data_IF_301860987068
#
_entry.id   IF_301860987068
#
_cell.length_a   1.000
_cell.length_b   1.000
_cell.length_c   1.000
_cell.angle_alpha   90.00
_cell.angle_beta   90.00
_cell.angle_gamma   90.00
#
_symmetry.space_group_name_H-M   'P 1'
#
loop_
_entity.id
_entity.type
_entity.pdbx_description
1 polymer ?
#
# COMPACT_ATOMS: atom_id res chain seq x y z
N UNK A 1 -8.08 3.86 -22.99
CA UNK A 1 -7.56 3.46 -21.85
C UNK A 1 -8.22 4.20 -20.79
N UNK A 2 -8.49 3.60 -19.49
CA UNK A 2 -9.04 3.69 -17.78
C UNK A 2 -8.27 4.68 -17.32
N UNK A 3 -9.34 5.88 -16.92
CA UNK A 3 -8.98 6.68 -15.52
C UNK A 3 -9.15 6.88 -14.70
N UNK A 4 -7.77 6.44 -13.49
CA UNK A 4 -7.60 5.76 -12.21
C UNK A 4 -7.31 7.40 -11.63
N UNK A 5 -7.96 7.56 -10.39
CA UNK A 5 -7.84 8.20 -9.42
C UNK A 5 -6.86 7.64 -7.92
N UNK A 6 -5.59 7.63 -7.73
CA UNK A 6 -4.77 6.78 -6.85
C UNK A 6 -5.28 7.50 -5.63
N UNK A 7 -5.26 7.43 -4.52
CA UNK A 7 -4.95 8.21 -3.23
C UNK A 7 -3.79 7.60 -2.16
N UNK A 8 -3.08 8.15 -2.76
CA UNK A 8 -1.72 7.40 -1.87
C UNK A 8 -0.69 8.55 -1.29
N UNK A 9 -0.23 8.19 -0.31
CA UNK A 9 1.06 8.63 -0.05
C UNK A 9 2.52 8.91 -1.30
N UNK A 10 2.91 9.91 -1.82
CA UNK A 10 4.12 10.00 -2.77
C UNK A 10 5.19 9.31 -2.19
N UNK A 11 5.70 8.07 -2.38
CA UNK A 11 6.85 7.39 -1.71
C UNK A 11 8.18 7.32 -2.54
N UNK A 12 8.15 8.49 -3.67
CA UNK A 12 9.61 8.39 -4.27
C UNK A 12 11.48 8.85 -3.59
N UNK A 13 10.48 9.65 -2.23
CA UNK A 13 11.76 9.82 -1.58
C UNK A 13 11.94 8.64 -0.27
N UNK A 14 11.21 8.17 -0.04
CA UNK A 14 11.07 6.76 1.15
C UNK A 14 11.42 5.51 0.57
N UNK A 15 13.35 5.27 0.99
CA UNK A 15 13.85 4.32 0.30
C UNK A 15 13.23 2.90 1.04
N UNK A 16 12.36 3.07 2.14
CA UNK A 16 11.93 1.83 2.45
C UNK A 16 10.19 1.39 2.03
N UNK A 17 9.92 2.34 1.21
CA UNK A 17 8.61 2.19 1.02
C UNK A 17 8.48 2.30 -1.03
N UNK A 18 9.67 1.41 -1.73
CA UNK A 18 9.49 1.75 -3.02
C UNK A 18 8.62 0.72 -3.40
N UNK A 19 8.28 -0.43 -2.82
CA UNK A 19 7.65 -1.43 -3.46
C UNK A 19 5.90 -0.81 -3.59
N UNK A 20 5.56 0.09 -2.75
CA UNK A 20 4.54 0.92 -2.65
C UNK A 20 4.47 1.72 -4.36
N UNK A 21 5.49 2.56 -4.06
CA UNK A 21 5.97 3.16 -5.10
C UNK A 21 5.84 2.39 -7.01
N UNK A 22 6.50 1.38 -6.49
CA UNK A 22 6.72 -0.01 -7.52
C UNK A 22 5.09 -0.50 -8.57
N UNK A 23 3.81 -0.28 -7.33
CA UNK A 23 2.56 -0.90 -7.53
C UNK A 23 1.96 0.57 -8.15
N UNK A 24 2.32 1.77 -8.32
CA UNK A 24 2.02 3.05 -8.38
C UNK A 24 2.21 2.87 -9.96
N UNK A 25 3.85 3.11 -10.18
CA UNK A 25 4.16 2.79 -11.08
C UNK A 25 3.68 2.03 -12.21
N UNK A 26 3.43 0.55 -12.06
CA UNK A 26 2.93 -0.57 -12.34
C UNK A 26 1.37 -0.07 -13.12
N UNK A 27 0.86 0.64 -12.33
CA UNK A 27 -0.80 1.36 -12.69
C UNK A 27 -0.26 2.35 -13.36
N UNK A 28 0.35 3.33 -13.54
CA UNK A 28 0.58 4.13 -14.31
C UNK A 28 1.01 3.86 -15.53
N UNK A 29 1.69 3.48 -15.99
CA UNK A 29 1.83 2.14 -17.38
C UNK A 29 0.70 1.63 -18.12
N UNK A 30 -0.11 1.29 -17.33
CA UNK A 30 -1.34 0.56 -17.80
C UNK A 30 -3.20 1.44 -17.78
N UNK A 31 -2.74 2.48 -16.94
CA UNK A 31 -3.73 3.63 -17.36
C UNK A 31 -3.37 4.99 -17.16
N UNK A 32 -4.57 5.81 -17.52
CA UNK A 32 -4.62 7.05 -17.35
C UNK A 32 -4.65 7.41 -15.76
N UNK A 33 -3.80 8.10 -14.92
CA UNK A 33 -4.23 8.33 -14.05
C UNK A 33 -3.95 9.24 -12.78
N UNK A 34 -4.53 9.95 -11.94
CA UNK A 34 -3.86 10.98 -12.01
C UNK A 34 -4.11 10.58 -9.98
N UNK A 35 -2.71 10.88 -9.44
CA UNK A 35 -2.23 10.91 -8.31
C UNK A 35 -2.68 11.99 -7.32
N UNK A 36 -2.56 11.73 -6.02
CA UNK A 36 -3.36 12.42 -4.98
C UNK A 36 -3.46 12.08 -3.61
N UNK A 37 -2.33 12.89 -2.57
CA UNK A 37 -1.80 12.88 -1.30
C UNK A 37 -0.71 13.15 -0.97
N UNK A 38 -0.28 12.72 0.51
CA UNK A 38 0.42 13.49 1.09
C UNK A 38 1.81 13.45 0.04
N UNK A 39 2.84 14.86 -0.51
CA UNK A 39 3.80 14.54 -0.74
C UNK A 39 3.40 14.76 -2.44
N UNK A 40 2.38 14.67 -2.64
CA UNK A 40 1.70 15.29 -4.55
C UNK A 40 1.90 17.13 -4.47
N UNK A 41 1.86 17.69 -5.68
CA UNK A 41 2.33 19.12 -5.65
C UNK A 41 0.73 19.60 -5.38
N UNK A 42 -0.23 19.28 -6.04
CA UNK A 42 -1.30 19.16 -5.71
C UNK A 42 -2.39 18.73 -4.35
N UNK A 43 -2.04 18.33 -3.56
CA UNK A 43 -2.43 18.10 -2.18
C UNK A 43 -2.59 19.03 -1.45
N UNK A 44 -3.98 18.75 -0.89
CA UNK A 44 -4.21 19.82 0.47
C UNK A 44 -4.54 18.89 1.31
N UNK A 45 -4.41 18.89 2.89
CA UNK A 45 -5.28 18.29 3.63
C UNK A 45 -6.77 18.69 3.75
N UNK A 46 -7.39 19.53 3.35
CA UNK A 46 -8.60 20.37 3.73
C UNK A 46 -9.23 19.83 2.43
N UNK A 47 -9.40 19.43 1.20
CA UNK A 47 -9.98 19.45 0.03
C UNK A 47 -10.49 17.72 0.46
N UNK A 48 -12.04 17.93 -0.19
CA UNK A 48 -12.59 16.80 -0.11
C UNK A 48 -12.57 15.87 -1.39
N UNK A 49 -13.22 15.43 -2.05
CA UNK A 49 -13.37 14.63 -3.12
C UNK A 49 -13.85 15.29 -4.27
N UNK A 50 -14.32 16.42 -4.44
CA UNK A 50 -15.03 17.23 -5.05
C UNK A 50 -13.63 18.37 -5.91
N UNK A 51 -13.09 18.20 -4.80
CA UNK A 51 -11.66 19.20 -4.98
C UNK A 51 -10.94 18.40 -5.84
N UNK A 52 -10.66 16.99 -5.45
CA UNK A 52 -9.78 16.08 -5.59
C UNK A 52 -10.34 16.62 -7.34
N UNK A 53 -11.81 15.90 -7.78
CA UNK A 53 -12.26 15.75 -9.58
C UNK A 53 -11.28 17.33 -9.63
N UNK A 54 -11.71 18.22 -9.30
CA UNK A 54 -11.79 19.70 -10.02
C UNK A 54 -9.98 19.43 -10.01
N UNK A 55 -9.12 19.42 -9.44
CA UNK A 55 -7.65 18.95 -9.48
C UNK A 55 -7.37 18.03 -10.89
N UNK A 56 -8.16 17.04 -10.66
CA UNK A 56 -8.07 15.91 -11.78
C UNK A 56 -8.16 16.43 -13.17
N UNK A 57 -7.35 15.83 -13.95
CA UNK A 57 -7.90 16.00 -15.48
C UNK A 57 -8.96 15.48 -16.13
N UNK A 58 -9.96 14.36 -14.82
CA UNK A 58 -10.93 13.94 -15.38
C UNK A 58 -12.04 14.13 -14.95
N UNK A 59 -13.35 14.19 -15.55
CA UNK A 59 -14.69 14.23 -15.17
C UNK A 59 -15.20 13.37 -14.02
N UNK A 60 -15.89 13.39 -13.40
CA UNK A 60 -16.50 12.78 -12.44
C UNK A 60 -16.97 11.24 -13.19
N UNK A 61 -17.86 11.73 -14.24
CA UNK A 61 -18.41 10.76 -15.25
C UNK A 61 -17.56 9.83 -15.96
N UNK A 62 -16.42 9.98 -16.14
CA UNK A 62 -15.35 9.07 -16.85
C UNK A 62 -14.23 8.93 -16.06
N UNK A 63 -14.75 8.59 -14.72
CA UNK A 63 -13.73 8.03 -13.57
C UNK A 63 -14.01 6.75 -13.80
N UNK A 64 -13.06 5.87 -14.00
CA UNK A 64 -13.40 4.53 -13.93
C UNK A 64 -13.15 3.35 -12.73
N UNK A 65 -12.39 4.09 -11.68
CA UNK A 65 -11.70 3.34 -10.28
C UNK A 65 -10.71 4.57 -9.27
N UNK A 66 -10.64 4.15 -8.43
CA UNK A 66 -10.87 4.70 -7.55
C UNK A 66 -10.00 4.21 -6.66
N UNK A 67 -8.65 3.90 -6.35
CA UNK A 67 -7.50 3.28 -5.61
C UNK A 67 -7.43 3.93 -4.14
N UNK A 68 -7.34 3.46 -3.56
CA UNK A 68 -7.03 4.18 -1.56
C UNK A 68 -5.44 2.97 -1.58
N UNK A 69 -4.18 3.72 -1.06
CA UNK A 69 -3.70 2.52 -0.11
C UNK A 69 -3.53 2.89 1.03
N UNK A 70 -3.26 1.76 2.04
CA UNK A 70 -3.16 1.75 3.63
C UNK A 70 -1.75 2.82 3.91
N UNK A 71 -0.72 2.89 2.72
CA UNK A 71 0.36 3.98 3.34
C UNK A 71 -0.07 5.24 3.17
N UNK A 72 -1.28 5.80 2.88
CA UNK A 72 -1.48 6.78 2.73
C UNK A 72 -2.14 7.32 5.07
N UNK A 73 -1.71 6.64 5.50
CA UNK A 73 -2.26 6.81 7.30
C UNK A 73 -0.68 6.35 7.75
N UNK A 74 0.15 6.12 7.18
CA UNK A 74 1.41 6.37 7.78
C UNK A 74 2.11 7.96 8.65
N UNK A 75 1.15 8.44 8.91
CA UNK A 75 1.58 10.22 9.37
C UNK A 75 2.03 9.94 10.82
N UNK A 76 2.28 8.77 11.11
CA UNK A 76 2.18 8.67 12.70
C UNK A 76 1.32 8.78 13.47
N UNK A 77 0.05 9.21 12.89
CA UNK A 77 -0.92 9.44 13.98
C UNK A 77 -1.36 7.81 14.71
N UNK A 78 -1.70 8.09 16.31
CA UNK A 78 -1.72 6.94 17.14
C UNK A 78 -3.59 6.66 17.21
N UNK A 79 -4.02 7.94 16.83
CA UNK A 79 -5.63 7.94 16.67
C UNK A 79 -6.88 7.63 15.88
N UNK A 80 -6.30 7.44 14.37
CA UNK A 80 -7.05 7.93 13.24
C UNK A 80 -6.24 6.91 12.01
N UNK A 81 -7.16 5.86 11.26
CA UNK A 81 -6.69 5.26 9.95
C UNK A 81 -7.03 6.19 9.08
N UNK A 82 -7.51 7.33 9.14
CA UNK A 82 -8.18 7.99 7.99
C UNK A 82 -7.61 9.13 7.90
N UNK A 83 -6.71 9.09 6.36
CA UNK A 83 -5.37 10.23 6.23
C UNK A 83 -5.89 11.28 5.52
N UNK A 84 -7.07 11.07 5.38
CA UNK A 84 -8.10 12.44 4.79
C UNK A 84 -9.26 12.36 5.31
N UNK A 85 -10.01 13.18 6.55
CA UNK A 85 -10.68 13.08 6.87
C UNK A 85 -12.09 13.71 5.98
N UNK A 86 -11.71 14.84 5.31
CA UNK A 86 -12.33 15.20 4.19
C UNK A 86 -13.14 14.43 3.18
N UNK A 87 -11.58 13.74 2.66
CA UNK A 87 -12.43 12.43 1.64
C UNK A 87 -13.36 11.90 1.90
N UNK A 88 -14.55 11.74 1.66
CA UNK A 88 -15.04 10.79 2.18
C UNK A 88 -16.33 9.83 0.90
N UNK A 89 -15.35 8.26 0.44
CA UNK A 89 -15.77 8.13 -0.46
C UNK A 89 -17.03 6.82 -0.33
N UNK A 90 -17.74 6.84 0.78
CA UNK A 90 -18.87 6.22 0.96
C UNK A 90 -19.97 6.84 0.28
N UNK A 91 -19.81 7.57 0.13
CA UNK A 91 -21.17 8.15 -0.75
C UNK A 91 -21.35 8.32 -2.40
N UNK A 92 -20.18 7.66 -2.76
CA UNK A 92 -19.45 7.50 -4.14
C UNK A 92 -20.46 6.11 -4.48
N UNK A 93 -20.98 5.95 -5.51
CA UNK A 93 -21.66 4.59 -5.61
C UNK A 93 -21.23 4.18 -6.84
N UNK A 94 -21.16 5.03 -7.75
CA UNK A 94 -21.17 4.90 -9.20
C UNK A 94 -19.71 4.27 -9.52
N UNK A 95 -18.86 4.77 -9.16
CA UNK A 95 -17.22 4.23 -9.39
C UNK A 95 -16.76 3.68 -8.15
N UNK A 96 -16.05 2.22 -8.91
CA UNK A 96 -15.90 1.14 -8.15
C UNK A 96 -14.80 2.06 -7.12
N UNK A 97 -13.85 0.87 -5.84
CA UNK A 97 -13.60 1.40 -5.13
C UNK A 97 -12.66 0.72 -4.47
N UNK A 98 -11.64 0.59 -4.48
CA UNK A 98 -9.90 -0.51 -4.18
C UNK A 98 -9.37 -0.28 -3.03
N UNK A 99 -9.22 -0.77 -2.22
CA UNK A 99 -8.21 -0.54 -0.87
C UNK A 99 -7.06 -1.45 -0.74
N UNK A 100 -5.93 -1.20 -0.82
CA UNK A 100 -4.67 -1.86 -0.44
C UNK A 100 -4.54 -2.14 0.66
N UNK A 101 -4.90 -2.79 1.51
CA UNK A 101 -4.87 -2.98 3.00
C UNK A 101 -3.41 -3.89 3.06
N UNK A 102 -2.59 -2.96 3.66
CA UNK A 102 -1.02 -3.48 3.96
C UNK A 102 -0.50 -3.35 5.77
N UNK A 103 0.34 -4.01 6.24
CA UNK A 103 0.28 -3.42 7.56
C UNK A 103 -1.00 -3.84 8.31
N UNK A 104 -1.80 -5.33 8.18
CA UNK A 104 -2.31 -5.61 9.08
C UNK A 104 -2.04 -5.91 9.94
N UNK A 105 -1.19 -6.00 11.11
CA UNK A 105 -0.43 -6.21 12.07
C UNK A 105 -0.90 -4.98 13.51
N UNK A 106 -1.14 -3.41 12.69
CA UNK A 106 -1.45 -2.62 13.14
C UNK A 106 -2.38 -2.11 12.83
N UNK A 107 -3.56 -1.59 14.29
CA UNK A 107 -4.69 -0.87 14.48
C UNK A 107 -6.13 -1.74 13.09
N UNK A 108 -5.47 -2.87 13.17
CA UNK A 108 -6.59 -3.66 11.74
C UNK A 108 -8.36 -3.65 11.93
N UNK A 109 -8.69 -3.76 13.05
CA UNK A 109 -10.06 -3.25 13.27
C UNK A 109 -10.53 -2.02 13.11
N UNK A 110 -9.31 -0.80 13.63
CA UNK A 110 -9.44 0.50 13.08
C UNK A 110 -9.70 0.46 11.44
N UNK A 111 -8.96 -0.13 10.84
CA UNK A 111 -8.63 -0.19 9.26
C UNK A 111 -10.14 -1.11 9.00
N UNK A 112 -10.76 -1.91 9.28
CA UNK A 112 -11.98 -2.55 8.37
C UNK A 112 -12.85 -1.55 9.17
N UNK A 113 -13.17 -1.12 10.24
CA UNK A 113 -13.93 0.25 10.17
C UNK A 113 -14.02 1.16 8.76
N UNK A 114 -12.62 1.60 8.49
CA UNK A 114 -12.21 2.49 7.98
C UNK A 114 -13.13 2.19 6.21
N UNK A 115 -12.09 0.77 6.14
CA UNK A 115 -12.75 0.32 4.40
C UNK A 115 -14.70 -0.09 4.45
N UNK A 116 -15.39 -0.54 5.87
CA UNK A 116 -16.52 -0.56 5.65
C UNK A 116 -17.53 0.78 5.88
N UNK A 117 -16.75 1.83 6.30
CA UNK A 117 -17.41 3.31 6.35
C UNK A 117 -16.85 3.76 4.77
N UNK A 118 -16.15 3.85 3.99
CA UNK A 118 -15.80 3.81 2.67
C UNK A 118 -16.10 3.42 1.69
N UNK A 119 -16.92 2.38 1.81
CA UNK A 119 -17.57 1.07 1.20
C UNK A 119 -16.99 0.72 0.36
N UNK A 120 -16.08 0.28 0.40
CA UNK A 120 -15.02 -0.20 -0.69
C UNK A 120 -15.98 -1.45 -1.36
N UNK A 121 -15.52 -1.68 -2.80
CA UNK A 121 -16.00 -2.84 -3.42
C UNK A 121 -14.92 -3.88 -3.47
N UNK A 122 -13.21 -3.84 -3.48
CA UNK A 122 -12.57 -4.78 -2.86
C UNK A 122 -11.85 -4.29 -2.48
N UNK A 123 -10.84 -4.94 -1.70
CA UNK A 123 -9.41 -5.08 -0.75
C UNK A 123 -8.38 -6.08 -0.92
N UNK A 124 -7.32 -5.53 -1.83
CA UNK A 124 -6.53 -6.17 -1.99
C UNK A 124 -5.39 -6.21 -0.12
N UNK A 125 -4.71 -7.84 0.20
CA UNK A 125 -3.74 -7.89 0.99
C UNK A 125 -2.97 -8.82 1.20
N UNK A 126 -1.83 -8.71 1.24
CA UNK A 126 -0.81 -9.25 0.94
C UNK A 126 -1.26 -10.78 2.54
N UNK A 127 -1.90 -10.04 3.36
CA UNK A 127 -2.50 -11.28 4.22
C UNK A 127 -2.76 -12.72 3.67
N UNK A 128 -2.85 -14.03 4.32
CA UNK A 128 -3.47 -14.99 3.77
C UNK A 128 -4.77 -15.25 4.42
N UNK A 129 -5.01 -14.36 5.75
CA UNK A 129 -6.84 -14.75 5.84
C UNK A 129 -7.68 -13.89 5.11
N UNK A 130 -7.31 -12.69 4.04
CA UNK A 130 -8.09 -12.34 3.37
C UNK A 130 -9.53 -13.46 3.02
N UNK A 131 -9.34 -14.74 3.17
CA UNK A 131 -10.84 -15.29 2.68
C UNK A 131 -11.67 -15.18 3.71
N UNK A 132 -11.04 -15.55 5.14
CA UNK A 132 -11.73 -15.65 6.67
C UNK A 132 -12.49 -14.14 6.67
N UNK A 133 -11.57 -12.58 6.22
CA UNK A 133 -12.02 -11.16 6.49
C UNK A 133 -13.46 -11.25 5.59
N UNK A 134 -13.04 -11.90 3.89
CA UNK A 134 -14.19 -11.50 3.45
C UNK A 134 -15.74 -12.33 3.77
N UNK A 135 -15.56 -13.62 4.16
CA UNK A 135 -16.57 -13.67 5.32
C UNK A 135 -17.14 -13.11 6.36
N UNK A 136 -16.06 -12.44 7.00
CA UNK A 136 -16.67 -11.81 8.40
C UNK A 136 -17.21 -10.20 8.10
N UNK A 137 -17.02 -9.60 7.27
CA UNK A 137 -16.92 -8.56 6.99
C UNK A 137 -18.26 -8.59 6.44
N UNK A 138 -18.13 -9.49 4.95
CA UNK A 138 -19.20 -9.28 3.72
C UNK A 138 -18.71 -7.94 3.13
N UNK A 139 -17.22 -8.22 2.89
CA UNK A 139 -16.44 -7.26 1.78
C UNK A 139 -15.86 -8.35 1.19
N UNK A 140 -15.81 -8.16 -0.54
CA UNK A 140 -14.30 -8.77 -1.19
C UNK A 140 -13.38 -8.66 -0.50
N UNK A 141 -12.40 -9.59 -0.66
CA UNK A 141 -10.76 -9.46 -0.04
C UNK A 141 -10.32 -10.00 -0.80
N UNK A 142 -9.32 -9.85 -1.59
CA UNK A 142 -8.48 -10.19 -2.38
C UNK A 142 -7.09 -10.27 -2.05
N UNK A 143 -6.22 -11.91 -1.51
CA UNK A 143 -5.06 -12.21 -1.29
C UNK A 143 -4.26 -11.78 -2.38
N UNK A 144 -3.58 -10.69 -2.06
CA UNK A 144 -2.42 -10.25 -3.81
C UNK A 144 -1.32 -9.95 -2.74
N UNK A 145 -0.14 -11.22 -2.70
CA UNK A 145 0.83 -10.89 -2.70
C UNK A 145 1.73 -10.21 -3.09
N UNK A 146 2.88 -9.09 -2.69
CA UNK A 146 4.04 -8.65 -3.34
C UNK A 146 4.36 -8.65 -4.66
N UNK A 147 4.56 -8.26 -5.77
CA UNK A 147 5.13 -8.43 -6.20
C UNK A 147 6.62 -7.78 -6.70
N UNK A 148 7.27 -8.04 -7.42
CA UNK A 148 8.41 -7.64 -7.76
C UNK A 148 8.91 -6.95 -9.36
N UNK A 149 9.31 -5.49 -9.04
CA UNK A 149 9.51 -5.13 -10.33
C UNK A 149 10.74 -5.49 -10.75
N UNK A 150 10.35 -5.82 -12.06
CA UNK A 150 11.57 -6.93 -13.22
C UNK A 150 12.56 -5.21 -13.63
N UNK A 151 11.98 -4.25 -13.26
CA UNK A 151 13.05 -3.19 -14.11
C UNK A 151 13.97 -3.00 -12.71
N UNK A 152 13.24 -3.59 -11.55
CA UNK A 152 14.57 -2.60 -10.45
C UNK A 152 15.26 -3.91 -10.33
N UNK A 153 14.39 -5.49 -10.30
CA UNK A 153 15.47 -6.57 -10.00
C UNK A 153 15.77 -7.31 -10.83
N UNK A 154 16.42 -7.02 -12.17
CA UNK A 154 16.72 -7.62 -12.90
C UNK A 154 17.52 -8.82 -12.61
N UNK A 155 17.80 -10.19 -13.20
CA UNK A 155 18.69 -11.39 -13.00
C UNK A 155 19.97 -10.52 -13.79
N UNK A 156 21.38 -10.61 -12.89
CA UNK A 156 22.43 -10.42 -12.99
C UNK A 156 23.23 -11.10 -13.36
N UNK A 157 24.02 -11.28 -14.36
CA UNK A 157 24.87 -12.57 -14.82
C UNK A 157 26.50 -12.26 -14.07
N UNK A 158 26.45 -12.39 -12.84
CA UNK A 158 27.65 -11.77 -12.41
C UNK A 158 28.16 -13.14 -11.10
N UNK A 159 29.49 -12.91 -11.01
CA UNK A 159 30.21 -13.97 -10.15
C UNK A 159 29.45 -13.87 -8.59
N UNK A 160 28.86 -14.33 -8.38
CA UNK A 160 28.52 -14.67 -6.85
C UNK A 160 29.24 -14.41 -5.72
N UNK A 161 29.51 -13.29 -4.76
CA UNK A 161 30.39 -13.22 -4.05
C UNK A 161 30.30 -14.10 -2.59
N UNK A 162 28.77 -14.10 -2.30
CA UNK A 162 28.42 -14.92 -1.48
C UNK A 162 27.47 -15.91 -1.29
N UNK A 163 27.89 -17.40 -0.41
CA UNK A 163 26.59 -18.52 -0.37
C UNK A 163 25.39 -17.66 -0.06
N UNK A 164 25.53 -16.97 1.23
CA UNK A 164 24.38 -15.97 1.83
C UNK A 164 24.24 -14.53 2.11
N UNK A 165 23.48 -14.15 1.39
CA UNK A 165 22.85 -12.92 1.87
C UNK A 165 21.55 -12.83 2.62
N UNK A 166 22.00 -11.77 3.38
CA UNK A 166 20.35 -11.72 4.34
C UNK A 166 20.34 -10.38 3.99
N UNK A 167 19.64 -9.39 3.35
CA UNK A 167 19.00 -8.40 3.52
C UNK A 167 17.67 -7.79 4.32
N UNK A 168 17.74 -6.38 5.08
CA UNK A 168 16.24 -5.92 5.47
C UNK A 168 16.28 -5.57 6.75
N UNK A 169 15.94 -4.86 7.42
CA UNK A 169 15.70 -4.78 8.63
C UNK A 169 15.80 -5.55 9.82
N UNK A 170 16.80 -5.13 11.09
CA UNK A 170 16.82 -6.64 11.76
C UNK A 170 16.16 -5.40 13.32
N UNK A 171 15.00 -6.05 13.28
CA UNK A 171 14.83 -5.48 15.05
C UNK A 171 14.77 -6.26 16.41
N UNK A 172 15.89 -5.46 16.94
CA UNK A 172 16.27 -6.10 18.37
C UNK A 172 15.10 -6.56 19.61
N UNK A 173 14.64 -7.43 18.83
CA UNK A 173 13.21 -8.11 19.79
C UNK A 173 13.49 -9.60 19.65
N UNK A 174 13.89 -10.24 20.83
CA UNK A 174 13.93 -11.54 20.97
C UNK A 174 12.57 -12.45 19.97
N UNK A 175 11.44 -11.82 19.59
CA UNK A 175 10.40 -11.99 19.31
C UNK A 175 10.86 -12.17 17.70
N UNK A 176 11.57 -11.09 16.99
CA UNK A 176 11.40 -11.72 15.98
C UNK A 176 12.69 -12.41 15.37
N UNK A 177 11.87 -13.31 14.32
CA UNK A 177 12.94 -14.88 14.08
C UNK A 177 13.94 -14.46 12.88
N UNK A 178 13.71 -13.23 12.24
CA UNK A 178 15.07 -12.87 11.74
C UNK A 178 16.67 -12.36 12.22
N UNK A 179 16.22 -11.68 13.17
CA UNK A 179 16.84 -11.64 14.60
C UNK A 179 17.90 -12.58 15.19
N UNK A 180 16.82 -13.81 15.64
CA UNK A 180 17.28 -15.27 15.89
C UNK A 180 18.17 -15.50 14.80
N UNK A 181 17.96 -15.81 13.97
CA UNK A 181 18.42 -16.49 12.87
C UNK A 181 19.99 -15.41 12.48
N UNK A 182 20.09 -14.22 12.91
CA UNK A 182 20.95 -13.84 12.58
C UNK A 182 21.95 -14.09 13.97
N UNK A 183 21.63 -14.15 14.81
CA UNK A 183 22.19 -14.44 16.28
C UNK A 183 22.86 -15.94 16.01
N UNK A 184 22.06 -16.89 15.20
CA UNK A 184 22.69 -18.45 15.19
C UNK A 184 23.39 -18.23 14.25
N UNK A 185 23.39 -17.19 12.69
CA UNK A 185 24.64 -17.15 11.92
C UNK A 185 25.57 -16.65 12.30
N UNK A 186 25.94 -15.44 13.02
CA UNK A 186 27.21 -15.23 13.74
C UNK A 186 27.35 -16.52 14.67
N UNK A 187 26.87 -17.02 15.73
CA UNK A 187 27.71 -17.66 16.48
C UNK A 187 27.73 -19.08 15.76
N UNK A 188 28.33 -19.46 14.53
CA UNK A 188 28.16 -20.66 13.70
C UNK A 188 29.16 -19.75 12.46
N UNK A 189 29.43 -18.26 12.42
CA UNK A 189 30.48 -17.96 12.35
C UNK A 189 31.64 -17.85 13.10
N UNK A 190 31.54 -18.55 14.35
CA UNK A 190 33.46 -18.51 14.61
C UNK A 190 34.17 -19.47 13.40
N UNK A 191 33.82 -18.67 12.35
CA UNK A 191 34.55 -19.05 11.01
C UNK A 191 35.54 -17.77 11.11
N UNK A 192 36.69 -17.72 11.25
CA UNK A 192 38.44 -17.41 10.84
C UNK A 192 38.08 -15.58 10.77
#
# INVERSE_FOLDING_TARGET
MKNIIILSKNYEEYLSGFYHQDIIDSLCKLANTYLYGYGYKNYSLNDNFEDVIEKSPFKIDNVDLIICSTSWDDDGSTTSVDPHPNIKLGGIHQIPKIYFLNKEYKKLELRFKYIQHQKFDLVCTVHPKAYEWSETLGIKFLHLPFGVSLDRFSYLDINRKYDFAFTGALHKSFTDYRYLVKCELFKSQKLE
#
